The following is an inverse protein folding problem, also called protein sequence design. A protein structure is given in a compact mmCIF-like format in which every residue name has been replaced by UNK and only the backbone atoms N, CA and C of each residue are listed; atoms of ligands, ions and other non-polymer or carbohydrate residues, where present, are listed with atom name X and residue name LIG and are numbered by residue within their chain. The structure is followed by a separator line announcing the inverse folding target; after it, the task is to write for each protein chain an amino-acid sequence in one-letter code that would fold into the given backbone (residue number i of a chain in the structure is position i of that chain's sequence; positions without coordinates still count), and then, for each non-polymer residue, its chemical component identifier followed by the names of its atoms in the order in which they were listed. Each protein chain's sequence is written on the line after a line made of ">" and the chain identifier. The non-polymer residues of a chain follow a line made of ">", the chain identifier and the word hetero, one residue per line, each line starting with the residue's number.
data_IF_769772940048
#
_entry.id   IF_769772940048
#
_cell.length_a   1.000
_cell.length_b   1.000
_cell.length_c   1.000
_cell.angle_alpha   90.00
_cell.angle_beta   90.00
_cell.angle_gamma   90.00
#
_symmetry.space_group_name_H-M   'P 1'
#
loop_
_entity.id
_entity.type
_entity.pdbx_description
1 polymer ?
#
# COMPACT_ATOMS: atom_id res chain seq x y z
N UNK A 1 -37.11 13.96 5.05
CA UNK A 1 -37.37 14.34 3.62
C UNK A 1 -36.66 13.36 3.05
N UNK A 2 -36.73 12.62 1.72
CA UNK A 2 -36.24 11.31 1.13
C UNK A 2 -36.09 11.95 -0.18
N UNK A 3 -35.81 12.66 -0.82
CA UNK A 3 -34.97 12.95 -2.23
C UNK A 3 -35.51 11.96 -3.45
N UNK A 4 -36.88 11.24 -3.74
CA UNK A 4 -36.11 10.28 -4.57
C UNK A 4 -36.06 10.88 -6.29
N UNK A 5 -34.66 10.72 -6.65
CA UNK A 5 -34.47 10.63 -7.80
C UNK A 5 -35.43 9.97 -9.40
N UNK A 6 -36.26 10.53 -9.82
CA UNK A 6 -36.79 10.40 -11.37
C UNK A 6 -35.91 10.44 -12.18
N UNK A 7 -35.10 9.55 -12.80
CA UNK A 7 -34.28 10.00 -14.39
C UNK A 7 -35.47 9.90 -15.41
N UNK A 8 -35.59 10.24 -16.23
CA UNK A 8 -36.50 10.34 -17.23
C UNK A 8 -35.80 10.26 -18.32
N UNK A 9 -36.40 8.49 -18.89
CA UNK A 9 -35.82 8.09 -20.34
C UNK A 9 -36.30 8.83 -21.48
N UNK A 10 -35.23 9.51 -21.86
CA UNK A 10 -34.83 10.36 -23.30
C UNK A 10 -34.68 9.21 -24.19
N UNK A 11 -35.64 8.88 -24.94
CA UNK A 11 -35.23 7.84 -26.10
C UNK A 11 -33.95 9.00 -27.23
N UNK A 12 -32.96 7.85 -27.68
CA UNK A 12 -32.21 8.83 -28.39
C UNK A 12 -30.35 8.67 -28.82
N UNK A 13 -30.28 7.82 -29.61
CA UNK A 13 -28.75 7.38 -29.80
C UNK A 13 -27.99 6.27 -28.90
N UNK A 14 -28.15 5.29 -29.41
CA UNK A 14 -27.36 4.23 -28.57
C UNK A 14 -26.13 4.84 -28.60
N UNK A 15 -24.74 5.15 -28.23
CA UNK A 15 -23.41 5.24 -28.19
C UNK A 15 -22.88 4.17 -28.01
N UNK A 16 -22.98 2.70 -28.11
CA UNK A 16 -22.22 1.83 -27.79
C UNK A 16 -22.24 0.85 -28.51
N UNK A 17 -21.30 1.06 -29.55
CA UNK A 17 -21.06 0.23 -30.67
C UNK A 17 -19.37 0.25 -31.31
N UNK A 18 -18.63 1.13 -31.25
CA UNK A 18 -17.65 1.45 -31.88
C UNK A 18 -16.40 0.72 -31.22
N UNK A 19 -17.24 0.28 -29.81
CA UNK A 19 -15.63 -0.99 -29.28
C UNK A 19 -15.76 -2.60 -29.48
N UNK A 20 -16.99 -3.00 -29.95
CA UNK A 20 -17.89 -4.14 -29.78
C UNK A 20 -16.84 -5.58 -30.24
N UNK A 21 -16.10 -5.12 -31.41
CA UNK A 21 -15.53 -6.16 -32.37
C UNK A 21 -14.54 -6.71 -32.28
N UNK A 22 -13.56 -6.25 -30.91
CA UNK A 22 -12.10 -6.63 -31.02
C UNK A 22 -12.01 -8.09 -29.79
N UNK A 23 -12.99 -7.51 -28.67
CA UNK A 23 -12.87 -8.71 -27.48
C UNK A 23 -14.12 -10.12 -27.19
N UNK A 24 -14.64 -10.24 -28.57
CA UNK A 24 -15.38 -11.21 -28.56
C UNK A 24 -14.74 -12.70 -29.04
N UNK A 25 -14.67 -13.35 -27.64
CA UNK A 25 -13.92 -14.31 -27.27
C UNK A 25 -13.48 -14.62 -26.19
N UNK A 26 -12.88 -13.41 -25.70
CA UNK A 26 -12.48 -13.13 -24.48
C UNK A 26 -12.67 -13.52 -23.29
N UNK A 27 -12.24 -14.27 -22.15
CA UNK A 27 -12.45 -13.94 -20.90
C UNK A 27 -13.26 -13.19 -20.06
N UNK A 28 -13.91 -12.93 -18.97
CA UNK A 28 -13.89 -11.84 -18.17
C UNK A 28 -12.41 -11.23 -17.97
N UNK A 29 -11.69 -11.98 -17.45
CA UNK A 29 -9.88 -11.95 -16.52
C UNK A 29 -9.47 -10.88 -18.18
N UNK A 30 -9.52 -11.72 -19.10
CA UNK A 30 -8.71 -11.03 -20.02
C UNK A 30 -8.99 -9.96 -20.67
N UNK A 31 -10.44 -9.73 -20.44
CA UNK A 31 -11.01 -8.41 -21.18
C UNK A 31 -10.43 -7.42 -20.04
N UNK A 32 -10.58 -7.73 -18.89
CA UNK A 32 -10.35 -6.44 -17.60
C UNK A 32 -8.53 -6.21 -18.06
N UNK A 33 -7.55 -7.48 -18.14
CA UNK A 33 -6.24 -7.03 -18.32
C UNK A 33 -5.89 -6.12 -19.93
N UNK A 34 -7.23 -6.10 -20.55
CA UNK A 34 -6.90 -5.37 -22.03
C UNK A 34 -7.37 -3.86 -21.88
N UNK A 35 -8.46 -3.91 -20.79
CA UNK A 35 -9.06 -2.55 -20.22
C UNK A 35 -8.11 -2.04 -19.73
N UNK A 36 -7.37 -2.79 -19.07
CA UNK A 36 -6.17 -2.01 -17.99
C UNK A 36 -5.48 -1.36 -18.59
N UNK A 37 -4.14 -2.14 -20.08
CA UNK A 37 -3.49 -1.55 -20.48
C UNK A 37 -4.24 -0.44 -21.47
N UNK A 38 -5.36 -0.66 -21.84
CA UNK A 38 -6.27 0.70 -23.02
C UNK A 38 -6.08 1.28 -22.40
N UNK A 39 -6.01 1.60 -20.95
CA UNK A 39 -7.17 2.84 -20.02
C UNK A 39 -8.76 2.62 -20.25
N UNK A 40 -8.66 1.46 -20.85
CA UNK A 40 -10.65 1.77 -21.14
C UNK A 40 -11.32 1.33 -19.53
N UNK A 41 -12.03 2.11 -19.22
CA UNK A 41 -12.94 2.18 -17.90
C UNK A 41 -14.08 1.70 -18.34
N UNK A 42 -14.80 1.57 -19.78
CA UNK A 42 -16.08 0.64 -19.81
C UNK A 42 -15.55 -0.73 -20.16
N UNK A 43 -14.14 -0.91 -20.52
CA UNK A 43 -14.26 -2.50 -20.81
C UNK A 43 -13.72 -2.71 -19.05
N UNK A 44 -13.15 -1.91 -18.36
CA UNK A 44 -12.99 -2.54 -17.01
C UNK A 44 -14.37 -2.73 -16.40
N UNK A 45 -15.21 -1.87 -16.34
CA UNK A 45 -16.40 -1.68 -15.46
C UNK A 45 -17.12 -3.17 -16.42
N UNK A 46 -17.03 -3.51 -17.60
CA UNK A 46 -17.68 -4.38 -18.15
C UNK A 46 -17.40 -5.66 -17.73
N UNK A 47 -16.39 -5.86 -17.64
CA UNK A 47 -15.77 -7.16 -17.79
C UNK A 47 -15.63 -7.30 -15.98
N UNK A 48 -15.56 -6.69 -15.13
CA UNK A 48 -15.44 -7.08 -13.44
C UNK A 48 -17.14 -6.83 -13.22
N UNK A 49 -18.16 -6.08 -13.65
CA UNK A 49 -19.86 -6.72 -13.49
C UNK A 49 -19.97 -8.31 -14.21
N UNK A 50 -18.91 -8.79 -15.06
CA UNK A 50 -18.83 -10.31 -15.28
C UNK A 50 -18.17 -11.10 -14.10
N UNK A 51 -17.90 -10.55 -13.27
CA UNK A 51 -17.08 -11.38 -12.38
C UNK A 51 -14.94 -11.65 -12.33
N UNK A 52 -15.27 -10.54 -13.31
CA UNK A 52 -13.35 -10.36 -13.64
C UNK A 52 -12.88 -9.70 -12.20
N UNK A 53 -11.87 -10.14 -11.81
CA UNK A 53 -11.11 -9.82 -10.25
C UNK A 53 -10.08 -9.29 -10.89
N UNK A 54 -10.11 -7.86 -10.08
CA UNK A 54 -8.63 -6.71 -9.88
C UNK A 54 -7.47 -7.19 -8.98
N UNK A 55 -7.45 -8.09 -8.35
CA UNK A 55 -6.68 -8.46 -7.58
C UNK A 55 -6.28 -9.78 -7.50
N UNK A 56 -6.86 -10.61 -8.89
CA UNK A 56 -6.30 -11.87 -9.17
C UNK A 56 -5.18 -11.61 -10.49
N UNK A 57 -4.26 -12.36 -10.10
CA UNK A 57 -2.99 -11.59 -10.90
C UNK A 57 -2.96 -12.69 -12.71
N UNK A 58 -2.49 -11.78 -13.31
CA UNK A 58 -2.14 -12.85 -14.53
C UNK A 58 -1.94 -14.17 -14.91
N UNK A 59 -2.39 -15.07 -15.75
CA UNK A 59 -2.50 -16.56 -15.57
C UNK A 59 -1.18 -16.82 -16.19
N UNK A 60 -0.43 -17.65 -15.88
CA UNK A 60 0.79 -17.96 -17.18
C UNK A 60 0.50 -17.78 -18.89
N UNK A 61 -0.62 -18.56 -18.83
CA UNK A 61 -1.14 -18.41 -20.42
C UNK A 61 -1.82 -17.51 -20.82
N UNK A 62 -1.94 -15.77 -20.16
CA UNK A 62 -2.33 -14.58 -20.41
C UNK A 62 -1.29 -14.08 -21.69
N UNK A 63 -2.22 -13.72 -22.71
CA UNK A 63 -1.93 -13.22 -23.90
C UNK A 63 -1.13 -11.90 -23.84
N UNK A 64 -1.47 -11.20 -23.05
CA UNK A 64 -0.74 -10.11 -22.72
C UNK A 64 0.88 -10.24 -22.25
N UNK A 65 1.21 -11.20 -21.87
CA UNK A 65 2.40 -11.42 -21.13
C UNK A 65 3.03 -10.60 -20.12
N UNK A 66 1.86 -10.32 -19.24
CA UNK A 66 2.63 -10.10 -18.02
C UNK A 66 3.11 -10.51 -17.04
N UNK A 67 3.46 -10.17 -15.87
CA UNK A 67 4.45 -10.73 -14.98
C UNK A 67 3.04 -11.18 -14.58
N UNK A 68 3.35 -12.40 -14.11
CA UNK A 68 2.49 -13.13 -12.96
C UNK A 68 2.10 -12.48 -11.68
N UNK A 69 3.19 -11.86 -11.27
CA UNK A 69 3.02 -11.54 -10.17
C UNK A 69 2.17 -9.75 -9.71
N UNK A 70 1.30 -9.43 -11.31
CA UNK A 70 1.27 -8.13 -10.82
C UNK A 70 -0.78 -7.89 -11.17
N UNK A 71 -1.67 -8.15 -10.55
CA UNK A 71 -2.59 -7.77 -10.91
C UNK A 71 -3.21 -6.73 -11.14
N UNK A 72 -4.55 -6.73 -11.62
CA UNK A 72 -5.05 -6.13 -12.60
C UNK A 72 -4.57 -4.27 -12.16
N UNK A 73 -5.53 -4.33 -10.70
CA UNK A 73 -5.62 -3.38 -9.73
C UNK A 73 -3.95 -2.01 -9.62
N UNK A 74 -2.98 -2.99 -9.32
CA UNK A 74 -1.56 -2.63 -9.45
C UNK A 74 -1.17 -2.61 -10.57
N UNK A 75 -1.66 -3.43 -11.60
CA UNK A 75 -0.98 -2.57 -13.15
C UNK A 75 -1.54 -1.14 -13.22
N UNK A 76 -2.92 -1.41 -13.43
CA UNK A 76 -3.64 0.44 -13.59
C UNK A 76 -3.42 1.18 -12.74
N UNK A 77 -2.73 0.90 -11.17
CA UNK A 77 -1.97 2.32 -10.64
C UNK A 77 -0.85 2.38 -10.98
N UNK A 78 -0.04 1.44 -11.33
CA UNK A 78 1.25 1.49 -11.76
C UNK A 78 1.30 2.71 -12.98
N UNK A 79 0.45 2.26 -14.00
CA UNK A 79 0.44 3.35 -15.48
C UNK A 79 -0.17 4.35 -16.06
N UNK A 80 -1.14 4.30 -14.73
CA UNK A 80 -2.52 5.47 -14.84
C UNK A 80 -3.24 6.50 -13.85
N UNK A 81 -2.67 7.48 -14.12
CA UNK A 81 -2.95 8.68 -12.91
C UNK A 81 -5.25 8.84 -12.88
N UNK A 82 -5.61 7.91 -13.35
CA UNK A 82 -7.14 7.85 -13.34
C UNK A 82 -7.73 6.89 -11.85
N UNK A 83 -7.96 8.34 -11.16
CA UNK A 83 -8.51 7.69 -10.18
C UNK A 83 -10.08 7.16 -10.23
N UNK A 84 -10.26 7.25 -11.53
CA UNK A 84 -11.88 6.64 -11.46
C UNK A 84 -11.81 5.24 -11.71
N UNK A 85 -10.64 4.70 -12.42
CA UNK A 85 -10.39 3.67 -12.87
C UNK A 85 -10.02 2.85 -11.87
N UNK A 86 -8.96 3.46 -10.77
CA UNK A 86 -8.87 2.64 -9.09
C UNK A 86 -9.92 2.63 -8.65
N UNK A 87 -10.52 4.03 -8.24
CA UNK A 87 -12.42 3.61 -7.94
C UNK A 87 -12.71 2.47 -8.39
N UNK A 88 -13.07 2.37 -9.02
CA UNK A 88 -13.92 1.59 -9.79
C UNK A 88 -13.57 -0.29 -9.91
N UNK A 89 -11.95 -0.28 -10.03
CA UNK A 89 -11.58 -1.52 -9.37
C UNK A 89 -11.70 -1.78 -7.88
N UNK A 90 -11.22 -0.72 -7.33
CA UNK A 90 -11.22 -0.80 -5.41
C UNK A 90 -12.66 -1.34 -4.95
N UNK A 91 -13.58 -0.91 -5.68
CA UNK A 91 -14.70 -1.08 -5.37
C UNK A 91 -15.16 -2.59 -5.16
N UNK A 92 -14.53 -3.65 -6.43
CA UNK A 92 -14.93 -4.86 -6.78
C UNK A 92 -13.77 -5.18 -6.29
N UNK A 93 -12.72 -5.01 -5.89
CA UNK A 93 -10.94 -5.70 -5.73
C UNK A 93 -11.34 -6.55 -3.76
N UNK A 94 -11.11 -7.78 -3.59
CA UNK A 94 -10.77 -8.14 -2.29
C UNK A 94 -9.08 -7.10 -1.78
N UNK A 95 -9.13 -6.20 -0.96
CA UNK A 95 -7.96 -5.19 -0.70
C UNK A 95 -7.33 -5.64 0.35
N UNK A 96 -7.89 -7.35 0.93
CA UNK A 96 -6.89 -7.81 1.96
C UNK A 96 -6.32 -9.35 1.30
N UNK A 97 -6.70 -9.49 0.07
CA UNK A 97 -6.18 -10.58 -0.67
C UNK A 97 -4.32 -9.82 -0.66
N UNK A 98 -3.53 -11.20 -0.44
CA UNK A 98 -1.95 -10.46 -0.77
C UNK A 98 -1.51 -10.72 -2.20
N UNK A 99 -1.08 -10.09 -2.56
CA UNK A 99 -0.92 -9.61 -4.13
C UNK A 99 1.05 -10.00 -3.63
N UNK A 100 1.37 -10.82 -4.62
CA UNK A 100 2.98 -11.02 -5.05
C UNK A 100 3.16 -9.59 -5.27
N UNK A 101 4.59 -9.07 -4.79
CA UNK A 101 5.11 -7.90 -5.69
C UNK A 101 6.51 -7.62 -5.52
N UNK A 102 6.97 -7.83 -6.75
CA UNK A 102 8.22 -7.39 -7.76
C UNK A 102 9.17 -8.54 -7.53
N UNK A 103 9.92 -8.80 -8.99
CA UNK A 103 10.80 -9.30 -9.58
C UNK A 103 11.43 -8.69 -10.33
N UNK A 104 11.06 -7.24 -10.49
CA UNK A 104 11.88 -6.34 -11.65
C UNK A 104 12.73 -5.32 -11.40
N UNK A 105 12.95 -5.57 -9.88
CA UNK A 105 13.91 -4.48 -9.33
C UNK A 105 15.28 -5.43 -9.17
N UNK A 106 16.81 -5.06 -10.18
CA UNK A 106 17.95 -5.93 -9.33
C UNK A 106 18.49 -5.05 -8.20
N UNK A 107 17.38 -5.04 -6.80
CA UNK A 107 17.98 -5.03 -5.72
C UNK A 107 18.52 -6.27 -5.23
N UNK A 108 19.66 -6.33 -4.80
CA UNK A 108 20.78 -7.27 -4.17
C UNK A 108 19.44 -8.29 -3.34
N UNK A 109 19.69 -9.83 -3.86
CA UNK A 109 18.83 -10.71 -2.93
C UNK A 109 18.44 -9.76 -1.18
N UNK A 110 17.03 -10.09 -1.26
CA UNK A 110 16.07 -10.34 -0.02
C UNK A 110 14.65 -10.06 -0.05
N UNK A 111 13.93 -10.85 -0.53
CA UNK A 111 12.86 -10.86 -0.57
C UNK A 111 11.68 -9.98 -1.44
N UNK A 112 10.95 -10.81 -2.27
CA UNK A 112 9.78 -9.97 -2.66
C UNK A 112 8.69 -9.81 -1.58
N UNK A 113 8.19 -8.64 -1.39
CA UNK A 113 7.21 -8.25 -0.80
C UNK A 113 5.73 -9.21 -1.04
N UNK A 114 5.37 -9.84 0.03
CA UNK A 114 3.63 -10.47 -0.40
C UNK A 114 3.20 -9.60 0.80
N UNK A 115 2.15 -8.67 0.04
CA UNK A 115 1.51 -7.77 0.88
C UNK A 115 0.19 -7.44 0.28
N UNK A 116 -0.74 -6.69 0.48
CA UNK A 116 -2.21 -6.03 -0.20
C UNK A 116 -2.07 -4.89 -0.81
N UNK A 117 -2.26 -4.15 -1.48
CA UNK A 117 -2.02 -3.04 -2.49
C UNK A 117 -2.14 -1.78 -2.44
N UNK A 118 -2.48 -2.03 -0.10
CA UNK A 118 -1.45 -0.27 0.26
C UNK A 118 -0.35 -0.21 0.39
N UNK A 119 0.25 -1.57 0.65
CA UNK A 119 1.75 -2.07 0.57
C UNK A 119 2.64 -1.70 -0.41
N UNK A 120 2.21 -2.01 -1.88
CA UNK A 120 2.36 -1.62 -2.93
C UNK A 120 2.19 -0.49 -3.09
N UNK A 121 1.53 0.70 -3.16
CA UNK A 121 0.71 2.18 -3.26
C UNK A 121 2.12 2.41 -2.71
N UNK A 122 2.37 1.76 -1.03
CA UNK A 122 3.15 2.85 -0.07
C UNK A 122 4.88 2.35 -0.62
N UNK A 123 5.32 1.40 -1.45
CA UNK A 123 6.61 1.23 -1.91
C UNK A 123 6.79 1.93 -2.70
N UNK A 124 5.64 2.25 -3.96
CA UNK A 124 6.15 3.86 -5.28
C UNK A 124 5.63 4.79 -4.79
N UNK A 125 5.20 5.02 -3.44
CA UNK A 125 5.15 6.58 -2.90
C UNK A 125 6.51 6.91 -2.98
N UNK A 126 7.77 5.53 -2.46
CA UNK A 126 9.39 6.07 -2.37
C UNK A 126 10.10 5.67 -3.78
N UNK A 127 8.80 5.80 -4.70
CA UNK A 127 10.13 5.76 -5.81
C UNK A 127 9.79 7.15 -6.65
N UNK A 128 10.48 8.37 -5.78
CA UNK A 128 9.99 9.58 -6.35
C UNK A 128 10.73 10.22 -7.51
N UNK A 129 11.75 9.51 -8.16
CA UNK A 129 12.30 9.31 -9.40
C UNK A 129 11.51 9.23 -10.27
N UNK A 130 10.80 8.08 -10.77
CA UNK A 130 10.46 7.54 -11.50
C UNK A 130 9.14 8.02 -12.33
N UNK A 131 8.21 8.58 -11.34
CA UNK A 131 6.45 8.67 -12.47
C UNK A 131 6.11 10.47 -12.26
N UNK A 132 5.44 10.61 -12.97
CA UNK A 132 4.14 12.07 -13.12
C UNK A 132 3.69 12.58 -12.43
N UNK A 133 3.03 11.62 -11.95
CA UNK A 133 1.34 11.65 -11.42
C UNK A 133 1.81 11.78 -9.74
N UNK A 134 0.85 11.98 -9.21
CA UNK A 134 0.65 11.76 -7.30
C UNK A 134 0.30 11.29 -6.78
N UNK A 135 0.48 10.55 -6.36
CA UNK A 135 0.31 9.14 -5.67
C UNK A 135 -0.49 9.62 -3.90
N UNK A 136 -1.02 10.61 -3.75
CA UNK A 136 -1.25 11.06 -2.84
C UNK A 136 -3.20 10.77 -3.05
N UNK A 137 -3.37 11.11 -3.92
CA UNK A 137 -4.83 10.97 -4.74
C UNK A 137 -5.14 9.37 -4.42
N UNK A 138 -4.46 8.46 -5.19
CA UNK A 138 -4.56 7.47 -5.16
C UNK A 138 -4.22 6.89 -3.40
N UNK A 139 -3.64 7.53 -2.96
CA UNK A 139 -3.80 7.01 -1.16
C UNK A 139 -4.98 7.67 -0.80
N UNK A 140 -5.93 8.29 -1.15
CA UNK A 140 -6.78 9.26 -0.21
C UNK A 140 -8.04 8.19 -0.94
N UNK A 141 -8.26 7.46 -2.01
CA UNK A 141 -8.99 6.79 -2.56
C UNK A 141 -8.39 5.60 -1.85
N UNK A 142 -7.75 5.05 -1.80
CA UNK A 142 -7.35 3.87 -0.75
C UNK A 142 -8.03 3.29 0.55
N UNK A 143 -7.62 4.75 1.39
CA UNK A 143 -8.15 4.79 2.38
C UNK A 143 -9.52 5.44 2.90
N UNK A 144 -10.03 6.03 1.56
CA UNK A 144 -11.57 5.92 1.93
C UNK A 144 -12.53 4.55 1.49
N UNK A 145 -11.88 4.18 0.64
CA UNK A 145 -12.29 2.57 0.64
C UNK A 145 -12.13 1.48 1.81
N UNK A 146 -11.48 1.69 2.72
CA UNK A 146 -11.21 1.28 4.03
C UNK A 146 -9.87 -0.23 3.61
N UNK A 147 -9.29 0.34 3.14
CA UNK A 147 -7.54 -0.46 2.82
C UNK A 147 -7.34 -0.76 4.15
N UNK A 148 -6.89 -2.12 4.43
CA UNK A 148 -6.76 -2.62 6.01
C UNK A 148 -5.26 -1.81 6.14
N UNK A 149 -5.44 -0.96 6.38
CA UNK A 149 -4.07 -0.12 7.13
C UNK A 149 -3.24 -0.24 7.60
N UNK A 150 -3.51 -1.62 8.66
CA UNK A 150 -2.71 -1.86 9.61
C UNK A 150 -2.14 -3.70 9.05
N UNK A 151 -3.01 -3.83 7.66
CA UNK A 151 -2.51 -5.17 7.29
C UNK A 151 -1.38 -5.67 7.27
N UNK A 152 -1.00 -6.77 7.79
CA UNK A 152 0.72 -7.12 7.59
C UNK A 152 0.75 -8.36 6.51
N UNK A 153 1.77 -7.86 5.52
CA UNK A 153 2.51 -8.34 4.75
C UNK A 153 2.80 -9.93 5.00
N UNK A 154 2.77 -11.16 4.35
CA UNK A 154 3.02 -12.53 4.60
C UNK A 154 4.51 -12.62 4.27
N UNK A 155 5.24 -11.81 3.47
CA UNK A 155 6.92 -11.76 3.23
C UNK A 155 7.18 -10.18 2.81
N UNK A 156 8.09 -9.74 3.55
CA UNK A 156 8.62 -10.01 5.12
C UNK A 156 7.36 -10.27 6.17
N UNK A 157 7.33 -11.44 6.73
CA UNK A 157 5.88 -11.41 7.79
C UNK A 157 5.51 -10.71 8.82
N UNK A 158 4.56 -9.77 8.74
CA UNK A 158 4.50 -9.05 9.64
C UNK A 158 4.47 -7.51 9.26
N UNK A 159 4.82 -7.37 8.03
CA UNK A 159 5.67 -5.67 7.44
C UNK A 159 4.27 -4.77 7.69
N UNK A 160 4.19 -4.30 7.77
CA UNK A 160 2.90 -3.01 8.03
C UNK A 160 3.03 -1.56 6.17
N UNK A 161 2.31 -1.07 5.99
CA UNK A 161 2.49 -0.17 5.17
C UNK A 161 3.13 0.48 5.61
N UNK A 162 3.06 1.15 7.06
CA UNK A 162 3.55 2.25 7.77
C UNK A 162 4.95 1.99 7.74
N UNK A 163 5.84 0.66 7.83
CA UNK A 163 6.76 0.50 8.37
C UNK A 163 7.77 0.71 6.61
N UNK A 164 6.90 0.65 5.72
CA UNK A 164 7.82 0.45 4.42
C UNK A 164 7.37 2.15 3.46
N UNK A 165 7.19 2.93 4.41
CA UNK A 165 7.20 4.16 4.28
C UNK A 165 8.46 5.09 4.38
N UNK A 166 8.81 5.65 3.45
CA UNK A 166 10.21 6.64 3.26
C UNK A 166 10.24 8.06 3.38
N UNK A 167 8.38 8.44 2.88
CA UNK A 167 8.61 9.70 2.77
C UNK A 167 7.10 10.60 4.15
N UNK A 168 8.04 11.72 3.94
CA UNK A 168 7.09 12.28 5.55
C UNK A 168 5.51 12.83 4.91
N UNK A 169 4.96 12.61 3.70
CA UNK A 169 3.81 12.74 3.75
C UNK A 169 2.88 11.66 3.42
N UNK A 170 3.52 10.75 3.41
CA UNK A 170 3.50 8.93 3.41
C UNK A 170 3.20 8.32 4.75
N UNK A 171 4.08 8.83 5.62
CA UNK A 171 4.10 8.53 7.04
C UNK A 171 2.61 9.63 7.48
N UNK A 172 2.55 10.71 7.49
CA UNK A 172 1.31 11.83 7.79
C UNK A 172 0.32 10.99 7.44
N UNK A 173 -0.38 10.44 5.84
CA UNK A 173 -1.86 10.22 5.51
C UNK A 173 -1.71 9.12 6.51
N UNK A 174 -0.79 7.85 6.23
CA UNK A 174 -0.89 6.81 6.72
C UNK A 174 -1.63 7.08 8.91
N UNK A 175 -0.59 7.40 9.23
CA UNK A 175 -0.46 7.68 10.58
C UNK A 175 -1.81 8.74 10.72
N UNK A 176 -2.29 9.85 10.16
CA UNK A 176 -3.70 10.53 10.16
C UNK A 176 -4.77 9.58 10.11
N UNK A 177 -4.71 8.18 9.69
CA UNK A 177 -5.86 7.37 9.08
C UNK A 177 -5.85 6.13 9.64
N UNK A 178 -5.11 6.45 11.02
CA UNK A 178 -5.25 5.07 11.62
C UNK A 178 -4.04 4.29 12.21
N UNK A 179 -2.96 4.36 10.78
CA UNK A 179 -2.17 3.11 11.55
C UNK A 179 -1.52 3.43 12.60
N UNK A 180 -1.16 2.26 12.70
CA UNK A 180 -0.44 1.66 14.48
C UNK A 180 1.26 1.83 14.52
N UNK A 181 1.59 2.96 15.25
CA UNK A 181 3.35 2.74 14.48
C UNK A 181 3.75 1.79 15.60
N UNK A 182 3.69 1.56 16.38
CA UNK A 182 3.78 0.42 17.16
C UNK A 182 3.39 -1.04 17.26
N UNK A 183 2.75 -1.49 15.59
CA UNK A 183 3.13 -2.69 15.47
C UNK A 183 4.13 -3.26 15.10
N UNK A 184 4.64 -4.41 15.21
CA UNK A 184 5.88 -5.06 14.72
C UNK A 184 6.23 -6.07 13.93
N UNK A 185 6.86 -6.40 12.95
CA UNK A 185 6.49 -7.77 12.02
C UNK A 185 7.14 -8.91 12.87
N UNK A 186 6.61 -10.02 12.30
CA UNK A 186 6.73 -11.28 12.71
C UNK A 186 8.24 -11.33 13.20
N UNK A 187 9.51 -11.14 12.97
CA UNK A 187 10.82 -10.93 13.69
C UNK A 187 10.92 -10.09 15.09
N UNK A 188 9.85 -9.47 15.13
CA UNK A 188 10.21 -8.29 16.44
C UNK A 188 10.50 -6.66 15.91
N UNK A 189 10.42 -6.88 14.37
CA UNK A 189 11.28 -5.02 14.25
C UNK A 189 9.71 -4.16 14.29
N UNK A 190 10.30 -3.05 14.69
CA UNK A 190 8.94 -2.19 15.13
C UNK A 190 9.55 -1.01 13.72
N UNK A 191 8.27 -0.14 14.05
CA UNK A 191 8.37 1.15 13.12
C UNK A 191 10.35 1.58 12.87
N UNK A 192 10.12 2.37 14.30
CA UNK A 192 11.80 2.66 14.79
C UNK A 192 12.64 1.96 14.73
N UNK A 193 12.77 0.58 13.92
CA UNK A 193 13.83 0.00 13.85
C UNK A 193 14.26 0.29 12.00
N UNK A 194 13.45 0.34 11.16
CA UNK A 194 13.27 0.92 10.20
C UNK A 194 13.75 2.42 9.74
N UNK A 195 13.07 2.87 10.46
CA UNK A 195 13.32 4.81 10.43
C UNK A 195 14.77 4.83 11.29
N UNK A 196 15.21 3.69 11.79
CA UNK A 196 16.72 4.39 12.38
C UNK A 196 17.86 3.73 11.66
N UNK A 197 17.76 2.83 10.97
CA UNK A 197 18.89 2.63 9.41
C UNK A 197 18.63 3.77 8.67
N UNK A 198 18.11 5.06 8.53
CA UNK A 198 18.29 6.12 7.32
C UNK A 198 18.31 7.40 8.17
N UNK A 199 19.06 8.39 7.63
CA UNK A 199 19.40 9.48 8.15
C UNK A 199 17.67 10.09 7.82
N UNK A 200 16.66 9.49 8.81
CA UNK A 200 15.41 9.88 8.81
C UNK A 200 15.43 11.17 9.32
N UNK A 201 14.23 12.41 9.01
CA UNK A 201 13.96 13.40 9.02
C UNK A 201 13.25 13.22 9.93
N UNK A 202 14.07 14.25 10.95
CA UNK A 202 13.33 14.85 12.55
C UNK A 202 12.19 15.08 12.43
N UNK A 203 11.51 15.52 11.71
CA UNK A 203 10.09 15.58 11.64
C UNK A 203 8.94 14.34 11.69
N UNK A 204 9.63 13.00 10.92
CA UNK A 204 8.70 12.03 10.98
C UNK A 204 9.19 11.40 12.51
N UNK A 205 10.37 11.71 13.43
CA UNK A 205 10.08 11.25 14.55
C UNK A 205 9.43 11.95 15.69
N UNK A 206 9.52 13.40 15.31
CA UNK A 206 8.20 14.44 16.12
C UNK A 206 6.68 13.91 15.64
N UNK A 207 6.38 13.37 14.57
CA UNK A 207 5.34 12.37 14.02
C UNK A 207 4.66 11.62 14.52
N UNK A 208 5.92 10.42 14.72
CA UNK A 208 5.66 9.11 14.98
C UNK A 208 5.54 9.27 16.88
N UNK A 209 5.88 10.61 17.51
CA UNK A 209 5.66 10.79 18.63
C UNK A 209 4.15 11.64 18.92
N UNK A 210 3.59 12.26 18.30
CA UNK A 210 2.56 12.96 18.30
C UNK A 210 1.37 11.66 18.10
N UNK A 211 1.82 10.47 17.47
CA UNK A 211 0.72 9.31 17.24
C UNK A 211 1.35 8.34 18.16
N UNK A 212 1.76 8.85 19.43
CA UNK A 212 2.18 7.58 20.38
C UNK A 212 2.79 7.24 19.83
N UNK A 213 3.94 6.65 19.33
CA UNK A 213 5.10 5.66 18.74
C UNK A 213 5.81 5.83 19.63
N UNK A 214 6.27 4.45 20.19
CA UNK A 214 6.97 4.31 21.06
C UNK A 214 8.47 3.40 20.91
N UNK A 215 9.62 3.48 21.17
CA UNK A 215 10.29 3.10 20.97
C UNK A 215 10.31 1.53 21.47
N UNK A 216 10.26 0.41 20.59
CA UNK A 216 10.14 -0.50 21.33
C UNK A 216 11.41 -1.08 21.82
N UNK A 217 11.60 -1.80 23.29
CA UNK A 217 13.09 -2.16 23.78
C UNK A 217 13.63 -3.57 23.56
N UNK A 218 12.95 -4.42 22.44
CA UNK A 218 13.67 -5.67 21.98
C UNK A 218 14.37 -5.21 20.52
N UNK A 219 15.72 -6.07 20.90
CA UNK A 219 16.45 -6.27 19.60
C UNK A 219 15.27 -7.04 18.78
N UNK A 220 15.47 -7.45 17.49
CA UNK A 220 14.62 -8.10 16.33
C UNK A 220 15.63 -9.37 16.35
N UNK A 221 14.68 -10.52 16.24
CA UNK A 221 15.20 -11.78 16.14
C UNK A 221 16.67 -12.40 15.66
N UNK A 222 17.00 -10.78 14.49
CA UNK A 222 17.70 -10.98 13.52
C UNK A 222 19.27 -10.18 14.56
N UNK A 223 18.93 -9.90 15.64
CA UNK A 223 20.06 -9.13 16.39
C UNK A 223 20.74 -7.94 15.79
N UNK A 224 19.64 -7.20 15.35
CA UNK A 224 20.16 -5.55 14.42
C UNK A 224 19.93 -4.95 16.34
N UNK A 225 21.17 -4.06 16.38
CA UNK A 225 20.75 -3.35 17.47
C UNK A 225 20.28 -2.42 17.51
N UNK A 226 19.96 -1.90 19.15
CA UNK A 226 18.58 -0.35 19.31
C UNK A 226 19.06 0.41 18.23
N UNK A 227 17.81 0.96 18.35
CA UNK A 227 18.15 2.28 17.06
C UNK A 227 18.97 3.18 17.81
N UNK A 228 20.43 3.51 17.62
CA UNK A 228 21.35 4.34 18.30
C UNK A 228 20.84 5.91 17.93
N UNK A 229 19.92 6.22 19.43
CA UNK A 229 19.73 8.00 18.86
C UNK A 229 21.03 8.18 19.12
N UNK A 230 21.20 9.31 18.07
CA UNK A 230 22.28 10.10 17.98
C UNK A 230 21.19 11.22 18.56
N UNK A 231 22.14 11.52 20.10
CA UNK A 231 21.78 12.78 20.88
C UNK A 231 22.29 14.40 19.73
N UNK A 232 21.08 14.82 19.32
CA UNK A 232 21.35 16.06 18.58
C UNK A 232 21.25 17.11 19.71
N UNK A 233 22.36 17.57 20.41
CA UNK A 233 22.96 18.48 20.97
C UNK A 233 21.44 19.60 21.85
N UNK A 234 20.41 19.48 21.15
CA UNK A 234 18.95 19.96 21.97
C UNK A 234 18.17 19.22 22.48
N UNK A 235 18.40 18.46 23.59
CA UNK A 235 17.42 17.50 24.21
C UNK A 235 16.96 18.83 25.35
N UNK A 236 16.05 18.45 25.18
CA UNK A 236 14.65 18.67 26.16
C UNK A 236 14.61 17.38 26.51
N UNK A 237 14.92 17.02 27.84
CA UNK A 237 14.80 16.02 28.68
C UNK A 237 13.41 15.77 28.43
N UNK A 238 13.51 13.88 29.61
CA UNK A 238 12.60 13.26 29.39
C UNK A 238 12.03 12.44 28.94
N UNK A 239 13.12 11.21 28.64
CA UNK A 239 12.86 10.03 28.13
C UNK A 239 13.28 8.76 29.00
N UNK A 240 14.84 9.22 29.88
CA UNK A 240 15.70 8.41 30.77
C UNK A 240 14.59 7.81 32.27
N UNK A 241 13.59 8.32 32.66
CA UNK A 241 13.03 8.62 33.50
C UNK A 241 11.67 7.57 33.53
N UNK A 242 11.59 6.13 33.53
CA UNK A 242 10.55 5.31 33.94
C UNK A 242 10.76 4.69 34.84
N UNK A 243 10.31 4.44 35.94
CA UNK A 243 11.13 3.85 37.46
C UNK A 243 10.49 1.62 37.11
N UNK A 244 11.73 1.36 36.92
CA UNK A 244 11.13 -0.28 36.15
C UNK A 244 12.55 -0.98 36.24
N UNK A 245 12.75 -1.77 37.74
CA UNK A 245 14.02 -3.00 37.78
C UNK A 245 15.31 -2.11 38.85
N UNK A 246 15.03 -1.88 40.14
CA UNK A 246 16.53 -2.23 40.84
C UNK A 246 16.75 -3.72 40.19
N UNK A 247 17.75 -4.08 39.80
CA UNK A 247 18.83 -5.51 40.23
C UNK A 247 19.09 -5.70 41.49
N UNK A 248 19.23 -7.35 41.96
CA UNK A 248 19.60 -7.41 42.85
C UNK A 248 21.23 -7.54 43.08
N UNK A 249 22.10 -6.25 42.94
CA UNK A 249 23.15 -6.17 43.20
C UNK A 249 23.70 -5.01 43.97
N UNK A 250 22.33 -4.57 45.15
CA UNK A 250 22.89 -3.43 45.79
C UNK A 250 22.83 -4.01 47.18
N UNK A 251 23.28 -5.35 47.46
CA UNK A 251 23.14 -5.81 48.98
C UNK A 251 24.61 -6.71 48.79
N UNK A 252 25.89 -5.66 49.62
CA UNK A 252 26.83 -5.76 50.17
C UNK A 252 27.29 -4.30 50.89
#
# INVERSE_FOLDING_TARGET
>A
MKKKWSVGLSAGVPLMLVGMWSTRGLSPQDQLWEGVHKHDIALIESAMARGANATLPATPDNRFHYSPDYTPLQMFIEDSDNLEGVELMMQNADLKAPTDMYRRVPMDERYPLYGNPLHHLTLMSNQTRRRNYDLRSHFAVFLRQSAPINARALKPPGVTPLMLARQLWTFQTLLESGADPNLVADDGACLMNFVGQEPVDNKVWQLLKKFGGRPQRVPNTLGYPRPKFHRTHNSVEGWDNVPGKMTSSDKK
#
